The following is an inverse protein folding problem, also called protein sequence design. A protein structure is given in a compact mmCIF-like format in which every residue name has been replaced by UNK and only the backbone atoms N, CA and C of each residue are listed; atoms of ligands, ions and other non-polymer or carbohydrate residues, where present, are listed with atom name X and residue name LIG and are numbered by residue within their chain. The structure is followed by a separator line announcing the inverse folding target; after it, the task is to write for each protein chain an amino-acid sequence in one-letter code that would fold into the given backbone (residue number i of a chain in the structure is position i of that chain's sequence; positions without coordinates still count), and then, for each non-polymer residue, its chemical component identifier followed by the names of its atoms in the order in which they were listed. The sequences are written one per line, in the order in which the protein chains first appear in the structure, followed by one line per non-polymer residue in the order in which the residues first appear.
data_IF_213909732838
#
_entry.id   IF_213909732838
#
_cell.length_a   1.000
_cell.length_b   1.000
_cell.length_c   1.000
_cell.angle_alpha   90.00
_cell.angle_beta   90.00
_cell.angle_gamma   90.00
#
_symmetry.space_group_name_H-M   'P 1'
#
loop_
_entity.id
_entity.type
_entity.pdbx_description
1 polymer ?
#
# COMPACT_ATOMS: atom_id res chain seq x y z
N UNK A 1 -1.78 8.34 -25.46
CA UNK A 1 -0.61 8.25 -24.22
C UNK A 1 -1.44 8.20 -23.11
N UNK A 2 -0.94 7.27 -22.22
CA UNK A 2 -1.49 7.11 -21.10
C UNK A 2 -1.65 7.76 -20.00
N UNK A 3 -2.78 8.03 -19.08
CA UNK A 3 -2.50 9.89 -17.96
C UNK A 3 -1.16 8.69 -17.09
N UNK A 4 -1.39 7.67 -16.58
CA UNK A 4 -0.57 7.13 -15.56
C UNK A 4 0.10 5.63 -16.16
N UNK A 5 1.04 5.20 -15.34
CA UNK A 5 1.67 3.72 -15.50
C UNK A 5 1.00 3.19 -14.59
N UNK A 6 -0.18 2.40 -15.05
CA UNK A 6 -1.15 1.28 -13.99
C UNK A 6 -0.16 -0.08 -13.81
N UNK A 7 -0.46 -0.08 -12.68
CA UNK A 7 0.77 -1.58 -12.45
C UNK A 7 0.01 -2.57 -13.15
N UNK A 8 -0.94 -3.00 -13.59
CA UNK A 8 -1.88 -3.75 -14.60
C UNK A 8 -0.74 -4.15 -15.22
N UNK A 9 -0.51 -3.30 -16.20
CA UNK A 9 0.41 -3.26 -17.29
C UNK A 9 1.99 -3.96 -17.51
N UNK A 10 2.20 -3.06 -16.10
CA UNK A 10 3.11 -3.67 -15.99
C UNK A 10 3.56 -5.33 -15.32
N UNK A 11 2.15 -6.01 -14.81
CA UNK A 11 1.77 -7.24 -15.03
C UNK A 11 2.02 -8.14 -15.99
N UNK A 12 1.33 -7.81 -16.99
CA UNK A 12 1.42 -8.16 -18.33
C UNK A 12 2.27 -8.02 -19.41
N UNK A 13 3.54 -6.77 -19.04
CA UNK A 13 4.69 -6.70 -20.03
C UNK A 13 5.68 -7.59 -19.44
N UNK A 14 5.87 -7.69 -17.82
CA UNK A 14 6.71 -8.67 -17.26
C UNK A 14 6.46 -10.18 -17.24
N UNK A 15 4.85 -10.66 -17.20
CA UNK A 15 5.15 -12.16 -17.15
C UNK A 15 4.16 -12.72 -18.31
N UNK A 16 3.70 -11.67 -19.03
CA UNK A 16 3.00 -11.90 -20.67
C UNK A 16 1.48 -12.53 -20.87
N UNK A 17 0.80 -12.23 -19.22
CA UNK A 17 -0.47 -12.15 -19.43
C UNK A 17 -0.91 -11.48 -17.65
N UNK A 18 -2.26 -11.54 -17.59
CA UNK A 18 -2.35 -10.94 -16.60
C UNK A 18 -2.51 -12.11 -15.10
N UNK A 19 -2.13 -10.79 -14.19
CA UNK A 19 -1.80 -11.58 -12.96
C UNK A 19 -2.61 -10.81 -11.76
N UNK A 20 -2.71 -11.91 -10.88
CA UNK A 20 -4.11 -11.29 -9.55
C UNK A 20 -3.09 -11.30 -8.48
N UNK A 21 -3.27 -10.48 -7.32
CA UNK A 21 -2.84 -10.74 -6.30
C UNK A 21 -3.79 -10.92 -5.21
N UNK A 22 -3.38 -12.47 -4.53
CA UNK A 22 -4.44 -12.96 -3.99
C UNK A 22 -4.32 -12.63 -2.48
N UNK A 23 -5.25 -11.39 -1.91
CA UNK A 23 -5.17 -11.18 -0.18
C UNK A 23 -5.17 -12.17 0.69
N UNK A 24 -3.98 -12.38 1.87
CA UNK A 24 -4.20 -13.06 2.64
C UNK A 24 -3.86 -13.05 3.71
N UNK A 25 -4.45 -13.44 5.11
CA UNK A 25 -4.09 -13.02 6.64
C UNK A 25 -2.97 -14.32 7.11
N UNK A 26 -1.87 -13.89 7.31
CA UNK A 26 -0.76 -14.45 7.90
C UNK A 26 -0.88 -14.80 9.26
N UNK A 27 -2.01 -14.19 9.95
CA UNK A 27 -2.37 -14.22 11.41
C UNK A 27 -1.17 -13.78 12.44
N UNK A 28 -0.41 -12.36 11.49
CA UNK A 28 0.40 -11.33 12.47
C UNK A 28 -0.50 -10.57 12.89
N UNK A 29 0.70 -9.33 13.68
CA UNK A 29 0.28 -8.01 14.40
C UNK A 29 1.10 -7.04 14.03
N UNK A 30 1.07 -6.00 14.72
CA UNK A 30 2.11 -4.92 14.10
C UNK A 30 2.17 -4.29 16.26
N UNK A 31 4.00 -4.12 16.00
CA UNK A 31 4.55 -3.64 16.60
C UNK A 31 3.79 -2.38 17.90
N UNK A 32 3.17 -1.20 16.79
CA UNK A 32 2.08 -0.29 17.52
C UNK A 32 0.94 -0.66 17.76
N UNK A 33 0.29 -2.25 17.69
CA UNK A 33 -0.64 -2.68 18.49
C UNK A 33 -0.34 -3.45 19.37
N UNK A 34 0.76 -4.44 19.65
CA UNK A 34 1.00 -5.37 21.14
C UNK A 34 1.72 -4.48 21.90
N UNK A 35 2.19 -3.18 21.98
CA UNK A 35 3.04 -2.37 23.32
C UNK A 35 4.61 -2.70 22.82
N UNK A 36 5.31 -2.94 21.32
CA UNK A 36 6.43 -2.90 21.57
C UNK A 36 6.78 -1.97 20.85
N UNK A 37 5.95 -0.99 20.91
CA UNK A 37 6.32 0.66 19.90
C UNK A 37 5.47 1.47 20.67
N UNK A 38 3.71 1.27 20.79
CA UNK A 38 2.69 1.74 21.61
C UNK A 38 1.67 1.02 21.08
N UNK A 39 0.79 1.52 21.93
CA UNK A 39 -0.42 0.56 21.78
C UNK A 39 -1.82 1.16 21.32
N UNK A 40 -2.79 0.22 20.80
CA UNK A 40 -4.00 0.76 20.27
C UNK A 40 -3.71 1.24 18.54
N UNK A 41 -2.69 0.87 17.95
CA UNK A 41 -2.24 0.92 16.52
C UNK A 41 -1.98 2.38 16.12
N UNK A 42 -1.34 2.75 14.58
CA UNK A 42 -2.14 4.47 14.10
C UNK A 42 -3.35 4.23 14.31
N UNK A 43 -3.63 6.19 14.48
CA UNK A 43 -4.71 6.56 14.85
C UNK A 43 -6.06 6.40 13.71
N UNK A 44 -5.64 6.02 13.11
CA UNK A 44 -6.41 5.62 11.58
C UNK A 44 -6.78 4.26 11.33
N UNK A 45 -5.74 3.40 11.78
CA UNK A 45 -5.57 2.28 11.13
C UNK A 45 -6.73 1.49 11.51
N UNK A 46 -7.24 0.65 11.02
CA UNK A 46 -8.41 -0.67 10.90
C UNK A 46 -8.24 -1.47 9.82
N UNK A 47 -7.80 -2.90 10.20
CA UNK A 47 -7.27 -3.99 9.14
C UNK A 47 -8.17 -4.17 8.75
N UNK A 48 -9.44 -4.48 9.75
CA UNK A 48 -10.92 -5.40 9.03
C UNK A 48 -11.52 -4.13 7.79
N UNK A 49 -11.43 -3.40 7.85
CA UNK A 49 -12.23 -2.21 7.42
C UNK A 49 -10.94 -1.67 5.84
N UNK A 50 -9.76 -2.22 6.35
CA UNK A 50 -8.99 -1.44 4.66
C UNK A 50 -8.83 -3.39 3.84
N UNK A 51 -8.98 -4.63 4.58
CA UNK A 51 -8.68 -5.63 4.22
C UNK A 51 -9.72 -6.61 4.70
N UNK A 52 -10.79 -7.26 3.86
CA UNK A 52 -11.69 -7.89 4.30
C UNK A 52 -11.46 -9.41 4.95
N UNK A 53 -9.81 -9.87 4.35
CA UNK A 53 -9.34 -11.21 4.75
C UNK A 53 -8.71 -10.84 6.44
N UNK A 54 -8.87 -9.84 6.55
CA UNK A 54 -8.16 -9.18 8.40
C UNK A 54 -8.99 -10.51 9.27
N UNK A 55 -10.21 -10.75 8.89
CA UNK A 55 -11.21 -11.07 10.00
C UNK A 55 -11.54 -12.82 9.71
N UNK A 56 -11.18 -13.44 8.72
CA UNK A 56 -10.63 -14.46 7.55
C UNK A 56 -10.15 -15.58 9.24
N UNK A 57 -11.00 -16.33 9.65
CA UNK A 57 -10.19 -17.78 10.47
C UNK A 57 -9.87 -18.57 9.74
N UNK A 58 -10.06 -18.84 8.46
CA UNK A 58 -9.49 -20.29 7.68
C UNK A 58 -7.94 -19.91 7.43
N UNK A 59 -7.22 -21.25 7.56
CA UNK A 59 -5.66 -21.28 7.50
C UNK A 59 -5.23 -21.04 6.28
N UNK A 60 -4.21 -20.60 6.13
CA UNK A 60 -3.29 -20.04 4.93
C UNK A 60 -3.94 -20.67 3.52
N UNK A 61 -3.42 -22.10 3.93
CA UNK A 61 -3.68 -22.39 2.36
C UNK A 61 -5.06 -22.88 2.08
N UNK A 62 -6.09 -22.60 3.01
CA UNK A 62 -7.38 -22.76 2.52
C UNK A 62 -7.62 -21.46 1.68
N UNK A 63 -7.56 -20.00 2.17
CA UNK A 63 -7.74 -18.91 2.02
C UNK A 63 -6.93 -18.94 0.75
N UNK A 64 -5.75 -19.04 0.34
CA UNK A 64 -5.57 -19.17 -0.90
C UNK A 64 -6.21 -19.94 -1.88
N UNK A 65 -6.50 -21.39 -1.57
CA UNK A 65 -7.14 -21.88 -2.50
C UNK A 65 -8.88 -21.54 -3.07
N UNK A 66 -9.22 -21.21 -1.62
CA UNK A 66 -10.59 -20.01 -2.00
C UNK A 66 -10.06 -18.65 -3.05
N UNK A 67 -9.18 -18.11 -2.72
CA UNK A 67 -8.92 -17.06 -3.44
C UNK A 67 -8.89 -17.63 -5.20
N UNK A 68 -7.98 -18.93 -5.62
CA UNK A 68 -7.53 -18.66 -6.81
C UNK A 68 -8.85 -19.40 -7.68
N UNK A 69 -9.61 -20.14 -6.64
CA UNK A 69 -10.59 -20.70 -7.13
C UNK A 69 -11.50 -19.98 -7.44
N UNK A 70 -11.99 -18.36 -6.95
CA UNK A 70 -12.99 -17.37 -7.61
C UNK A 70 -12.30 -16.66 -8.24
N UNK A 71 -11.03 -16.38 -8.67
CA UNK A 71 -10.63 -16.10 -9.92
C UNK A 71 -9.71 -16.91 -10.94
N UNK A 72 -9.37 -18.43 -11.03
CA UNK A 72 -9.61 -18.90 -12.07
C UNK A 72 -9.93 -18.73 -13.43
N UNK A 73 -11.27 -18.18 -13.28
CA UNK A 73 -12.02 -18.04 -14.82
C UNK A 73 -11.64 -17.34 -15.61
N UNK A 74 -10.48 -16.09 -15.23
CA UNK A 74 -9.68 -15.15 -15.74
C UNK A 74 -8.34 -14.87 -15.88
N UNK A 75 -8.29 -15.51 -14.80
CA UNK A 75 -6.20 -15.92 -14.41
C UNK A 75 -5.81 -16.99 -13.91
N UNK A 76 -4.38 -17.16 -14.71
CA UNK A 76 -3.78 -18.64 -14.44
C UNK A 76 -2.74 -18.28 -13.55
N UNK A 77 -2.32 -17.28 -13.54
CA UNK A 77 -0.87 -17.03 -12.65
C UNK A 77 -1.59 -15.95 -11.57
N UNK A 78 -0.87 -16.39 -10.00
CA UNK A 78 -1.39 -15.08 -8.77
C UNK A 78 -0.09 -14.97 -8.30
N UNK A 79 -0.19 -13.94 -7.03
CA UNK A 79 0.94 -13.75 -6.76
C UNK A 79 0.17 -13.86 -5.01
N UNK A 80 0.90 -14.30 -4.13
CA UNK A 80 0.19 -14.62 -2.77
C UNK A 80 0.32 -13.13 -2.35
N UNK A 81 -0.53 -12.54 -1.33
CA UNK A 81 -0.30 -11.19 -1.13
C UNK A 81 -0.82 -11.15 0.07
N UNK A 82 -0.09 -11.22 1.13
CA UNK A 82 -0.38 -10.63 2.82
C UNK A 82 -0.30 -9.39 3.29
N UNK A 83 -1.19 -9.19 3.24
CA UNK A 83 -2.14 -7.88 3.58
C UNK A 83 -2.05 -6.87 4.70
N UNK A 84 -2.63 -7.66 5.46
CA UNK A 84 -3.09 -6.78 6.91
C UNK A 84 -2.09 -7.03 7.71
N UNK A 85 -1.63 -6.02 8.90
CA UNK A 85 -0.77 -6.12 9.16
C UNK A 85 0.57 -5.94 9.27
N UNK A 86 1.62 -6.39 9.85
CA UNK A 86 3.23 -6.39 9.58
C UNK A 86 3.59 -7.42 9.12
N UNK A 87 3.59 -7.58 7.84
CA UNK A 87 3.82 -9.26 7.36
C UNK A 87 5.51 -9.79 7.62
N UNK A 88 6.12 -9.34 7.89
CA UNK A 88 7.59 -9.12 8.64
C UNK A 88 8.03 -9.34 10.19
N UNK A 89 7.23 -8.98 11.01
CA UNK A 89 7.10 -8.78 12.02
C UNK A 89 6.57 -9.86 12.92
N UNK A 90 7.87 -10.97 12.64
CA UNK A 90 7.69 -12.19 13.33
C UNK A 90 9.25 -12.66 13.37
N UNK A 91 9.90 -13.76 13.91
CA UNK A 91 11.07 -14.58 13.67
C UNK A 91 11.06 -15.29 12.65
N UNK A 92 12.03 -15.35 12.04
CA UNK A 92 12.42 -16.06 10.49
C UNK A 92 11.82 -17.62 10.41
N UNK A 93 11.85 -18.26 11.06
CA UNK A 93 11.24 -19.57 11.59
C UNK A 93 9.62 -19.88 10.95
N UNK A 94 9.16 -18.40 11.86
CA UNK A 94 7.58 -18.61 11.96
C UNK A 94 7.35 -18.12 10.24
N UNK A 95 8.09 -16.71 9.61
CA UNK A 95 7.87 -16.36 8.24
C UNK A 95 8.15 -17.46 7.28
N UNK A 96 8.97 -18.78 7.35
CA UNK A 96 8.78 -19.57 6.62
C UNK A 96 7.74 -20.55 6.56
N UNK A 97 7.50 -21.31 8.19
CA UNK A 97 6.34 -21.72 8.26
C UNK A 97 5.12 -21.26 7.64
N UNK A 98 5.12 -19.95 7.31
CA UNK A 98 3.74 -18.91 6.53
C UNK A 98 4.06 -19.06 5.10
N UNK A 99 5.06 -18.54 4.71
CA UNK A 99 5.19 -18.47 3.13
C UNK A 99 5.70 -19.66 2.59
N UNK A 100 6.56 -20.57 2.98
CA UNK A 100 6.92 -21.79 2.20
C UNK A 100 5.61 -22.47 1.37
N UNK A 101 5.34 -22.60 2.35
CA UNK A 101 3.34 -23.79 1.86
C UNK A 101 2.50 -23.34 0.80
N UNK A 102 2.67 -21.77 1.05
CA UNK A 102 2.06 -20.95 -0.16
C UNK A 102 2.65 -21.02 -1.82
N UNK A 103 4.24 -20.39 -1.37
CA UNK A 103 5.30 -20.63 -2.57
C UNK A 103 5.38 -21.73 -3.42
N UNK A 104 5.18 -23.13 -2.53
CA UNK A 104 4.91 -24.49 -3.19
C UNK A 104 3.76 -24.57 -3.88
N UNK A 105 2.74 -23.82 -3.84
CA UNK A 105 1.59 -24.09 -5.07
C UNK A 105 1.66 -23.71 -6.25
N UNK A 106 1.07 -24.66 -7.26
CA UNK A 106 1.82 -24.39 -8.64
C UNK A 106 1.38 -23.26 -9.52
N UNK A 107 0.16 -22.86 -9.14
CA UNK A 107 -0.16 -21.59 -9.57
C UNK A 107 0.27 -20.14 -9.22
N UNK A 108 1.22 -20.40 -7.62
CA UNK A 108 1.76 -19.07 -7.05
C UNK A 108 3.22 -19.20 -7.90
N UNK A 109 3.24 -17.90 -8.14
CA UNK A 109 5.30 -17.66 -8.93
C UNK A 109 5.55 -16.37 -8.08
N UNK A 110 4.80 -15.23 -7.02
CA UNK A 110 5.39 -14.62 -6.54
C UNK A 110 4.96 -14.52 -5.02
N UNK A 111 5.51 -13.61 -4.32
CA UNK A 111 5.19 -13.15 -2.86
C UNK A 111 5.13 -11.93 -2.30
N UNK A 112 3.81 -10.95 -2.51
CA UNK A 112 3.49 -9.77 -2.16
C UNK A 112 3.78 -9.88 -0.63
N UNK A 113 4.37 -8.62 0.37
CA UNK A 113 4.45 -9.10 1.84
C UNK A 113 4.22 -7.18 1.59
N UNK A 114 3.24 -6.80 2.67
CA UNK A 114 2.71 -5.75 3.15
C UNK A 114 3.22 -5.79 4.67
N UNK A 115 3.84 -4.53 4.68
CA UNK A 115 4.95 -4.47 5.85
C UNK A 115 5.22 -3.02 6.43
N UNK A 116 5.80 -2.71 8.00
CA UNK A 116 6.40 -1.38 7.97
C UNK A 116 8.08 -1.60 7.98
N UNK A 117 9.00 -0.72 8.02
CA UNK A 117 9.91 -0.84 7.15
C UNK A 117 11.15 -1.12 9.13
N UNK A 118 10.21 -0.89 10.36
CA UNK A 118 10.98 -1.05 11.19
C UNK A 118 10.49 -2.78 11.78
N UNK A 119 9.99 -3.41 10.91
CA UNK A 119 10.07 -5.02 10.95
C UNK A 119 11.03 -5.88 10.28
N UNK A 120 12.33 -5.31 10.30
CA UNK A 120 13.12 -6.00 9.48
C UNK A 120 14.16 -6.17 10.02
N UNK A 121 14.93 -7.03 10.77
CA UNK A 121 16.25 -8.13 11.23
C UNK A 121 17.18 -8.27 9.88
N UNK A 122 18.55 -8.09 10.16
CA UNK A 122 19.19 -8.95 9.59
C UNK A 122 18.88 -10.18 8.76
N UNK A 123 18.83 -10.66 9.78
CA UNK A 123 17.76 -12.16 9.33
C UNK A 123 16.47 -12.21 8.38
N UNK A 124 16.03 -11.29 8.68
CA UNK A 124 14.89 -11.34 7.65
C UNK A 124 14.76 -10.84 6.17
N UNK A 125 15.74 -10.01 6.06
CA UNK A 125 16.65 -9.27 4.81
C UNK A 125 17.30 -10.55 4.38
N UNK A 126 18.02 -11.34 4.76
CA UNK A 126 18.64 -12.82 4.31
C UNK A 126 17.66 -13.46 3.81
N UNK A 127 16.75 -13.88 4.37
CA UNK A 127 15.38 -14.26 3.83
C UNK A 127 14.88 -13.98 2.71
N UNK A 128 14.55 -12.35 2.87
CA UNK A 128 14.34 -11.58 1.95
C UNK A 128 15.06 -11.63 0.36
N UNK A 129 16.78 -11.77 0.59
CA UNK A 129 16.86 -12.28 -0.88
C UNK A 129 16.94 -13.47 -0.51
N UNK A 130 16.88 -14.83 -0.18
CA UNK A 130 16.74 -16.21 -0.50
C UNK A 130 15.35 -16.05 -1.43
N UNK A 131 14.11 -15.19 -0.84
CA UNK A 131 13.18 -15.86 -1.85
C UNK A 131 13.31 -14.59 -2.99
N UNK A 132 13.87 -13.25 -3.17
CA UNK A 132 14.22 -12.66 -4.48
C UNK A 132 14.31 -13.02 -5.52
N UNK A 133 15.88 -14.21 -5.14
CA UNK A 133 16.86 -15.11 -6.13
C UNK A 133 15.11 -16.06 -6.68
N UNK A 134 14.86 -16.69 -5.74
CA UNK A 134 13.77 -17.73 -6.83
C UNK A 134 12.54 -17.32 -6.96
N UNK A 135 11.45 -16.34 -6.34
CA UNK A 135 10.77 -15.95 -6.71
C UNK A 135 10.15 -14.44 -6.94
N UNK A 136 9.21 -14.34 -7.67
CA UNK A 136 8.64 -12.45 -7.51
C UNK A 136 8.59 -12.24 -6.44
N UNK A 137 9.41 -11.06 -5.67
CA UNK A 137 9.00 -10.75 -4.94
C UNK A 137 8.59 -9.22 -4.61
N UNK A 138 7.32 -8.85 -3.89
CA UNK A 138 7.19 -7.40 -3.73
C UNK A 138 6.99 -7.39 -2.46
N UNK A 139 7.53 -6.26 -2.28
CA UNK A 139 7.67 -5.90 -0.40
C UNK A 139 6.90 -4.44 -1.18
N UNK A 140 5.71 -4.54 -0.22
CA UNK A 140 5.31 -3.20 -0.13
C UNK A 140 5.29 -2.36 1.30
N UNK A 141 5.88 -1.46 1.58
CA UNK A 141 5.62 -0.51 3.00
C UNK A 141 4.87 0.62 3.26
N UNK A 142 4.32 0.60 4.17
CA UNK A 142 3.80 1.87 4.56
C UNK A 142 4.57 2.90 5.33
N UNK A 143 4.59 3.32 4.28
CA UNK A 143 5.54 4.93 4.71
C UNK A 143 4.45 6.21 5.27
N UNK A 144 2.97 5.85 4.29
CA UNK A 144 1.86 6.85 4.58
C UNK A 144 2.53 8.36 4.02
N UNK A 145 3.71 9.12 4.47
CA UNK A 145 4.16 10.07 4.27
C UNK A 145 5.75 10.53 4.58
N UNK A 146 6.11 11.70 3.99
CA UNK A 146 8.01 11.56 4.08
C UNK A 146 7.81 12.88 5.13
N UNK A 147 6.45 13.64 6.15
CA UNK A 147 6.37 14.58 7.10
C UNK A 147 6.82 13.74 8.71
N UNK A 148 7.80 13.76 8.68
CA UNK A 148 8.12 13.21 10.49
C UNK A 148 7.00 13.79 11.57
N UNK A 149 6.64 14.94 10.98
CA UNK A 149 6.09 15.53 12.29
C UNK A 149 4.25 14.55 12.23
N UNK A 150 4.26 14.44 10.68
CA UNK A 150 2.47 13.63 10.88
C UNK A 150 2.84 12.36 11.17
N UNK A 151 3.43 11.72 10.79
CA UNK A 151 3.99 10.62 11.12
C UNK A 151 4.12 10.58 12.72
N UNK A 152 4.31 11.30 13.27
CA UNK A 152 4.19 11.40 15.23
C UNK A 152 2.74 11.58 15.34
N UNK A 153 2.06 12.57 14.49
CA UNK A 153 0.42 12.92 14.96
C UNK A 153 -0.19 11.51 15.06
N UNK A 154 0.03 10.58 13.80
CA UNK A 154 -0.93 9.69 13.76
C UNK A 154 -0.54 8.24 14.66
N UNK A 155 0.31 8.63 15.39
CA UNK A 155 0.72 7.18 16.25
C UNK A 155 1.78 6.36 15.03
N UNK A 156 2.72 7.02 14.29
CA UNK A 156 2.89 6.03 13.10
C UNK A 156 4.23 4.88 14.14
N UNK A 157 5.33 5.81 14.69
CA UNK A 157 6.12 5.27 15.39
C UNK A 157 7.45 5.01 14.62
N UNK A 158 7.29 4.86 13.72
CA UNK A 158 8.73 5.42 12.26
C UNK A 158 8.85 6.21 11.56
N UNK A 159 10.16 6.49 11.50
CA UNK A 159 10.39 7.93 10.61
C UNK A 159 10.41 7.66 8.73
N UNK A 160 10.45 8.31 8.23
CA UNK A 160 10.30 8.49 6.24
C UNK A 160 11.65 7.71 6.51
N UNK A 161 13.16 8.33 6.91
CA UNK A 161 14.02 7.60 6.65
C UNK A 161 14.55 6.47 6.99
N UNK A 162 13.26 5.89 7.92
CA UNK A 162 13.55 4.18 8.36
C UNK A 162 12.90 3.18 6.93
N UNK A 163 11.73 4.44 6.57
CA UNK A 163 11.79 3.62 4.82
C UNK A 163 12.64 3.38 3.86
N UNK A 164 13.25 4.70 3.73
CA UNK A 164 14.53 5.08 2.78
C UNK A 164 15.26 4.00 2.83
N UNK A 165 15.90 3.65 4.15
CA UNK A 165 17.01 2.66 4.54
C UNK A 165 16.38 0.96 3.62
N UNK A 166 15.53 0.55 4.20
CA UNK A 166 14.57 -0.80 3.79
C UNK A 166 14.21 -0.72 2.30
N UNK A 167 13.96 0.35 1.80
CA UNK A 167 13.76 0.66 0.51
C UNK A 167 15.22 0.46 -0.63
N UNK A 168 16.45 1.17 -0.07
CA UNK A 168 17.50 1.00 -0.62
C UNK A 168 18.29 -0.20 -0.63
N UNK A 169 17.70 -0.94 1.27
CA UNK A 169 18.31 -2.39 0.81
C UNK A 169 18.00 -3.52 0.29
N UNK A 170 16.22 -3.21 0.13
CA UNK A 170 15.58 -4.11 -0.77
C UNK A 170 15.60 -4.29 -2.51
N UNK A 171 15.65 -2.57 -2.99
CA UNK A 171 16.05 -2.13 -4.39
C UNK A 171 17.58 -3.17 -4.60
N UNK A 172 18.61 -3.57 -3.82
CA UNK A 172 19.75 -4.29 -3.81
C UNK A 172 19.30 -5.89 -4.02
N UNK A 173 18.39 -6.05 -3.20
CA UNK A 173 17.97 -7.72 -3.18
C UNK A 173 17.47 -7.58 -4.97
N UNK A 174 17.40 -7.06 -5.63
CA UNK A 174 16.31 -7.21 -6.76
C UNK A 174 14.88 -7.11 -6.52
N UNK A 175 14.35 -7.32 -5.42
CA UNK A 175 13.05 -7.08 -4.93
C UNK A 175 12.08 -6.00 -5.42
N UNK A 176 10.92 -6.07 -6.33
CA UNK A 176 9.77 -5.01 -6.18
C UNK A 176 9.56 -4.16 -5.04
N UNK A 177 9.80 -3.09 -5.12
CA UNK A 177 9.49 -2.01 -4.07
C UNK A 177 8.32 -1.24 -3.83
N UNK A 178 7.17 -0.80 -3.22
CA UNK A 178 5.77 -0.37 -3.45
C UNK A 178 5.71 0.37 -2.14
N UNK A 179 5.67 1.96 -2.07
CA UNK A 179 5.03 3.00 -0.88
C UNK A 179 3.82 2.74 -0.63
N UNK A 180 3.67 2.81 0.02
CA UNK A 180 1.70 3.59 0.80
C UNK A 180 1.86 4.79 1.23
N UNK A 181 1.39 5.49 0.52
CA UNK A 181 0.92 7.12 0.76
C UNK A 181 -0.43 7.00 1.28
N UNK A 182 -0.90 8.05 2.44
CA UNK A 182 -2.09 8.57 2.24
C UNK A 182 -1.87 9.85 2.41
N UNK A 183 -2.94 10.59 1.63
CA UNK A 183 -3.28 12.23 1.35
C UNK A 183 -4.31 12.64 1.94
N UNK A 184 -4.10 13.41 2.56
CA UNK A 184 -4.96 13.79 3.51
C UNK A 184 -5.07 13.79 5.10
N UNK A 185 -3.23 13.26 5.10
CA UNK A 185 -3.63 13.49 6.32
C UNK A 185 -3.40 14.60 7.55
N UNK A 186 -3.99 14.37 8.70
CA UNK A 186 -3.91 15.52 9.59
C UNK A 186 -3.27 16.70 9.91
N UNK A 187 -3.21 17.70 10.10
CA UNK A 187 -2.29 18.81 9.68
C UNK A 187 -0.76 19.19 8.53
N UNK A 188 -1.69 17.80 7.29
CA UNK A 188 -0.63 18.21 6.15
C UNK A 188 -1.54 19.25 5.06
N UNK A 189 -0.28 20.32 4.54
CA UNK A 189 -1.56 20.96 3.25
C UNK A 189 -1.11 20.20 2.17
N UNK A 190 -1.68 21.07 0.90
CA UNK A 190 -1.50 20.45 -0.03
C UNK A 190 -0.47 20.25 -0.86
N UNK A 191 0.50 21.58 -0.21
CA UNK A 191 2.31 21.59 -0.69
C UNK A 191 2.94 20.36 0.06
N UNK A 192 2.61 19.70 1.24
CA UNK A 192 3.09 18.63 2.07
C UNK A 192 2.68 17.58 1.55
N UNK A 193 1.98 17.27 1.18
CA UNK A 193 1.23 15.70 -0.50
C UNK A 193 2.49 16.03 -1.37
N UNK A 194 2.34 17.25 -1.87
CA UNK A 194 3.29 17.34 -3.33
C UNK A 194 4.75 17.07 -3.13
N UNK A 195 5.33 17.42 -1.88
CA UNK A 195 6.73 17.18 -1.37
C UNK A 195 6.77 15.86 -0.93
N UNK A 196 6.02 14.87 -0.61
CA UNK A 196 5.68 13.68 -0.47
C UNK A 196 6.31 12.85 -1.62
N UNK A 197 5.19 13.46 -2.90
CA UNK A 197 5.58 12.86 -4.66
C UNK A 197 6.58 13.12 -4.60
N UNK A 198 7.27 14.15 -4.75
CA UNK A 198 9.20 14.49 -5.50
C UNK A 198 9.82 13.43 -4.73
N UNK A 199 9.48 13.36 -3.13
CA UNK A 199 11.00 12.61 -2.35
C UNK A 199 10.51 11.11 -2.85
N UNK A 200 9.09 10.75 -3.25
CA UNK A 200 9.08 8.90 -3.48
C UNK A 200 9.32 9.62 -5.29
N UNK A 201 9.76 10.44 -5.85
CA UNK A 201 10.15 9.92 -6.81
C UNK A 201 11.88 9.67 -6.98
N UNK A 202 12.03 10.62 -6.17
CA UNK A 202 13.57 9.85 -6.06
C UNK A 202 14.50 8.96 -5.35
N UNK A 203 13.36 8.04 -4.98
CA UNK A 203 13.18 6.60 -3.82
C UNK A 203 13.80 5.47 -5.20
N UNK A 204 14.28 4.87 -4.60
CA UNK A 204 14.76 3.45 -5.63
C UNK A 204 13.71 2.13 -5.38
N UNK A 205 12.32 3.13 -5.70
CA UNK A 205 10.82 2.48 -5.82
C UNK A 205 10.36 1.85 -7.07
N UNK A 206 9.56 0.77 -7.34
CA UNK A 206 9.03 0.96 -8.68
C UNK A 206 8.05 1.07 -8.28
N UNK A 207 7.09 1.01 -7.32
CA UNK A 207 5.42 1.47 -7.08
C UNK A 207 4.88 2.49 -6.30
N UNK A 208 3.79 2.96 -6.48
CA UNK A 208 3.41 3.86 -5.37
C UNK A 208 2.06 3.24 -5.66
N UNK A 209 1.31 2.90 -4.17
CA UNK A 209 -0.08 2.76 -3.81
C UNK A 209 -0.64 4.07 -2.67
N UNK A 210 -1.48 4.66 -3.73
CA UNK A 210 -1.67 5.85 -3.04
C UNK A 210 -3.46 5.31 -2.13
N UNK A 211 -3.45 6.09 -1.59
CA UNK A 211 -4.74 6.07 -0.59
C UNK A 211 -5.40 7.36 -0.24
N UNK A 212 -6.80 8.16 -0.15
CA UNK A 212 -7.07 8.80 0.74
C UNK A 212 -7.50 8.69 1.86
N UNK A 213 -7.11 9.92 2.63
CA UNK A 213 -7.39 9.59 3.94
C UNK A 213 -8.68 9.33 4.02
N UNK A 214 -9.40 7.67 5.06
CA UNK A 214 -10.66 7.45 5.32
C UNK A 214 -10.60 7.37 6.71
N UNK A 215 -11.76 7.98 7.48
CA UNK A 215 -12.28 8.18 8.69
C UNK A 215 -12.95 6.69 8.94
N UNK A 216 -12.51 5.86 9.81
CA UNK A 216 -13.31 4.73 10.25
C UNK A 216 -13.73 4.79 11.30
N UNK A 217 -14.95 4.69 11.49
CA UNK A 217 -15.62 4.36 12.88
C UNK A 217 -14.53 3.79 14.05
N UNK A 218 -14.19 4.00 15.27
CA UNK A 218 -13.94 2.95 16.30
C UNK A 218 -11.98 3.49 16.60
N UNK A 219 -11.72 4.01 15.63
CA UNK A 219 -10.59 4.49 15.45
C UNK A 219 -10.52 6.23 16.27
N UNK A 220 -9.20 5.83 16.92
CA UNK A 220 -8.55 7.30 17.67
C UNK A 220 -9.28 9.00 16.61
N UNK A 221 -8.56 8.08 15.20
CA UNK A 221 -8.91 9.54 14.33
C UNK A 221 -10.26 9.49 14.19
N UNK A 222 -11.28 8.72 14.47
CA UNK A 222 -13.19 8.88 14.56
C UNK A 222 -13.18 9.82 15.12
N UNK A 223 -12.84 9.83 16.75
CA UNK A 223 -12.78 10.76 17.56
C UNK A 223 -11.97 12.40 17.50
N UNK A 224 -11.29 12.34 16.83
CA UNK A 224 -10.38 13.39 16.26
C UNK A 224 -11.45 14.30 15.46
N UNK A 225 -11.69 13.42 14.27
CA UNK A 225 -12.68 14.06 13.40
C UNK A 225 -13.98 14.63 14.00
N UNK A 226 -14.44 13.84 14.56
CA UNK A 226 -15.96 14.21 15.48
C UNK A 226 -15.89 15.34 16.39
N UNK A 227 -14.28 16.05 16.64
CA UNK A 227 -13.94 17.21 17.29
C UNK A 227 -13.54 18.78 16.62
N UNK A 228 -13.57 18.17 15.26
CA UNK A 228 -13.28 18.75 14.00
C UNK A 228 -11.79 19.00 13.49
N UNK A 229 -10.98 18.18 13.90
CA UNK A 229 -9.37 18.54 14.07
C UNK A 229 -8.69 17.00 12.54
N UNK A 230 -10.10 16.65 12.30
CA UNK A 230 -9.44 16.06 11.12
C UNK A 230 -10.27 16.56 9.76
N UNK A 231 -9.83 17.12 8.58
CA UNK A 231 -10.17 16.96 7.59
C UNK A 231 -10.39 15.45 6.82
N UNK A 232 -11.39 15.60 5.66
CA UNK A 232 -11.67 14.70 4.68
C UNK A 232 -11.81 15.49 3.09
N UNK A 233 -11.13 14.99 2.33
CA UNK A 233 -11.43 15.57 1.04
C UNK A 233 -12.86 14.88 0.05
N UNK A 234 -13.64 16.04 -0.45
CA UNK A 234 -14.81 15.82 -1.02
C UNK A 234 -13.86 15.09 -2.56
N UNK A 235 -14.71 14.67 -3.67
CA UNK A 235 -13.97 14.13 -4.40
C UNK A 235 -13.67 14.84 -5.54
N UNK A 236 -13.77 15.90 -5.73
CA UNK A 236 -13.30 17.12 -6.88
C UNK A 236 -12.07 17.49 -6.14
N UNK A 237 -11.90 17.97 -4.72
CA UNK A 237 -10.74 18.11 -4.20
C UNK A 237 -10.05 17.15 -4.17
N UNK A 238 -9.85 16.27 -4.11
CA UNK A 238 -9.02 14.82 -3.92
C UNK A 238 -8.27 14.46 -5.63
N UNK A 239 -9.62 15.03 -6.43
CA UNK A 239 -9.12 14.62 -7.41
C UNK A 239 -7.96 15.48 -8.22
N UNK A 240 -8.24 16.85 -7.56
CA UNK A 240 -7.32 17.63 -7.82
C UNK A 240 -5.56 17.63 -7.73
N UNK A 241 -5.93 17.27 -6.01
CA UNK A 241 -4.67 16.96 -5.37
C UNK A 241 -3.92 15.43 -5.51
N UNK A 242 -4.56 14.42 -5.90
CA UNK A 242 -4.30 13.46 -6.65
C UNK A 242 -3.43 13.74 -8.23
N UNK A 243 -4.05 14.35 -8.99
CA UNK A 243 -3.52 14.58 -10.22
C UNK A 243 -2.11 15.49 -9.68
N UNK A 244 -1.73 16.41 -9.11
CA UNK A 244 -0.66 16.97 -9.00
C UNK A 244 0.33 16.11 -7.98
N UNK A 245 -0.14 15.25 -7.14
CA UNK A 245 1.24 14.48 -7.01
C UNK A 245 1.26 13.22 -7.98
N UNK A 246 0.17 12.94 -9.13
CA UNK A 246 0.84 11.51 -9.88
C UNK A 246 1.56 12.53 -10.99
N UNK A 247 1.50 13.72 -11.68
CA UNK A 247 2.22 14.93 -12.05
C UNK A 247 3.72 14.31 -11.53
N UNK A 248 4.32 14.88 -10.02
CA UNK A 248 5.46 14.61 -9.54
C UNK A 248 5.96 12.99 -9.70
N UNK A 249 5.47 12.38 -9.69
CA UNK A 249 5.89 10.72 -9.59
C UNK A 249 6.70 10.51 -11.02
N UNK A 250 8.11 10.32 -10.65
CA UNK A 250 8.68 9.43 -11.69
C UNK A 250 8.14 8.80 -12.57
N UNK A 251 8.12 9.07 -13.96
CA UNK A 251 7.77 8.95 -15.46
C UNK A 251 7.69 6.99 -15.66
N UNK A 252 8.42 6.32 -14.88
CA UNK A 252 8.98 4.75 -14.94
C UNK A 252 8.37 4.10 -13.73
N UNK A 253 8.02 4.85 -12.46
CA UNK A 253 7.08 4.30 -11.67
C UNK A 253 6.05 3.79 -11.63
N UNK A 254 5.22 2.32 -11.25
CA UNK A 254 3.63 1.94 -11.53
C UNK A 254 3.13 2.93 -10.40
N UNK A 255 1.97 3.13 -10.67
CA UNK A 255 0.58 3.12 -9.84
C UNK A 255 -0.15 1.70 -9.74
N UNK A 256 -0.16 1.49 -8.11
CA UNK A 256 -0.97 0.25 -7.70
C UNK A 256 -2.07 0.44 -7.55
N UNK A 257 -2.56 1.28 -6.98
CA UNK A 257 -3.70 2.24 -6.96
C UNK A 257 -3.85 4.01 -6.87
N UNK A 258 -4.98 4.78 -6.89
CA UNK A 258 -5.61 5.91 -6.89
C UNK A 258 -6.17 6.03 -6.04
N UNK A 259 -7.26 5.15 -5.46
CA UNK A 259 -7.94 5.18 -4.42
C UNK A 259 -8.26 3.87 -3.69
N UNK A 260 -8.36 4.31 -2.04
CA UNK A 260 -9.10 2.91 -1.49
C UNK A 260 -10.46 2.65 -1.40
N UNK A 261 -11.05 1.43 -1.31
CA UNK A 261 -12.24 1.45 -1.29
C UNK A 261 -12.80 0.92 0.12
N UNK A 262 -13.24 1.27 0.97
CA UNK A 262 -14.02 0.80 2.09
C UNK A 262 -15.77 -0.31 1.68
N UNK A 263 -15.70 -1.24 2.41
CA UNK A 263 -17.27 -1.71 2.58
C UNK A 263 -17.83 -0.89 3.21
N UNK A 264 -19.64 -1.30 2.85
CA UNK A 264 -20.44 0.03 4.10
C UNK A 264 -20.67 -0.74 5.86
N UNK A 265 -20.19 -1.54 5.72
CA UNK A 265 -20.71 -2.63 7.10
C UNK A 265 -18.99 -2.22 7.69
N UNK A 266 -17.77 -1.68 6.79
CA UNK A 266 -16.36 -1.45 7.48
C UNK A 266 -16.80 0.07 8.22
N UNK A 267 -17.64 0.74 8.29
CA UNK A 267 -17.81 1.54 9.80
C UNK A 267 -16.60 3.02 8.92
N UNK A 268 -17.43 3.20 7.35
CA UNK A 268 -16.73 4.34 6.91
C UNK A 268 -17.56 5.50 7.53
N UNK A 269 -17.15 6.50 8.22
CA UNK A 269 -17.64 8.07 8.46
C UNK A 269 -17.32 8.88 7.43
N UNK A 270 -15.91 9.06 6.82
CA UNK A 270 -15.93 10.04 5.77
C UNK A 270 -14.46 9.34 4.96
N UNK A 271 -14.24 10.07 3.91
CA UNK A 271 -15.49 10.25 2.91
C UNK A 271 -16.47 9.29 2.27
N UNK A 272 -17.51 9.64 2.13
CA UNK A 272 -18.51 8.44 1.68
C UNK A 272 -18.23 8.11 0.14
N UNK A 273 -17.59 9.23 -0.68
CA UNK A 273 -17.19 8.60 -1.69
C UNK A 273 -16.65 7.17 -1.88
N UNK A 274 -15.74 6.62 -0.54
CA UNK A 274 -15.30 6.07 -0.49
C UNK A 274 -15.71 4.27 -0.68
N UNK A 275 -16.87 4.72 -0.71
CA UNK A 275 -17.80 3.26 -0.61
C UNK A 275 -18.23 2.67 -1.95
N UNK A 276 -18.32 3.68 -2.81
CA UNK A 276 -18.14 3.25 -4.36
C UNK A 276 -17.36 3.27 -5.07
N UNK A 277 -16.56 2.66 -5.45
CA UNK A 277 -14.89 2.72 -6.04
C UNK A 277 -15.30 3.18 -7.07
N UNK A 278 -16.11 2.36 -8.09
CA UNK A 278 -16.42 2.44 -9.56
C UNK A 278 -16.90 3.89 -9.76
N UNK A 279 -17.76 4.35 -9.13
CA UNK A 279 -18.50 5.67 -9.52
C UNK A 279 -16.62 6.99 -9.34
N UNK A 280 -16.42 6.84 -8.02
CA UNK A 280 -15.18 7.76 -7.87
C UNK A 280 -14.36 7.52 -8.79
N UNK A 281 -13.85 6.32 -9.29
CA UNK A 281 -12.93 6.20 -10.38
C UNK A 281 -13.33 7.00 -11.49
N UNK A 282 -14.68 7.11 -11.90
CA UNK A 282 -14.89 7.22 -13.64
C UNK A 282 -14.84 8.95 -13.54
N UNK A 283 -14.96 9.58 -11.98
CA UNK A 283 -15.17 11.05 -11.92
C UNK A 283 -13.53 11.50 -11.64
N UNK A 284 -12.60 10.84 -11.64
CA UNK A 284 -11.50 10.88 -11.06
C UNK A 284 -10.70 11.13 -12.52
N UNK A 285 -10.95 10.10 -13.56
CA UNK A 285 -10.51 9.84 -14.60
C UNK A 285 -11.16 10.94 -15.98
N UNK A 286 -12.55 11.19 -15.81
CA UNK A 286 -12.96 12.45 -16.01
C UNK A 286 -12.17 13.72 -15.86
N UNK A 287 -12.16 14.01 -14.76
CA UNK A 287 -10.61 15.27 -13.90
C UNK A 287 -9.57 15.27 -14.88
N UNK A 288 -8.91 13.91 -14.75
CA UNK A 288 -7.93 13.64 -15.29
C UNK A 288 -7.48 14.10 -17.09
N UNK A 289 -8.71 13.43 -18.11
CA UNK A 289 -8.80 13.92 -19.18
C UNK A 289 -9.03 15.52 -19.40
N UNK A 290 -10.11 16.21 -18.81
CA UNK A 290 -10.19 17.22 -18.73
C UNK A 290 -8.95 18.35 -18.20
N UNK A 291 -7.97 17.91 -17.74
CA UNK A 291 -6.80 18.48 -17.11
C UNK A 291 -5.39 18.08 -17.79
N UNK A 292 -5.55 17.11 -18.63
CA UNK A 292 -4.76 16.50 -19.66
C UNK A 292 -3.66 15.98 -18.67
N UNK A 293 -3.91 15.83 -17.24
CA UNK A 293 -3.37 15.10 -16.77
C UNK A 293 -2.00 13.58 -16.83
N UNK A 294 -0.40 14.16 -16.73
CA UNK A 294 0.47 13.05 -17.03
C UNK A 294 1.13 12.59 -16.08
N UNK A 295 1.22 11.37 -15.51
CA UNK A 295 2.16 11.00 -14.63
C UNK A 295 3.86 11.80 -14.92
N UNK A 296 4.11 12.08 -14.37
CA UNK A 296 6.01 12.83 -14.26
C UNK A 296 5.56 14.20 -15.14
N UNK A 297 4.98 15.05 -15.73
CA UNK A 297 4.84 16.02 -16.07
C UNK A 297 5.59 17.24 -15.37
N UNK A 298 5.47 16.43 -14.37
CA UNK A 298 6.22 18.04 -12.60
C UNK A 298 7.33 17.32 -12.37
N UNK A 299 7.30 16.48 -13.06
CA UNK A 299 8.90 15.52 -12.31
C UNK A 299 10.20 16.50 -12.67
N UNK A 300 10.31 16.76 -11.51
CA UNK A 300 11.95 17.45 -11.25
C UNK A 300 13.06 16.76 -11.04
N UNK A 301 14.10 16.25 -12.41
CA UNK A 301 15.11 15.40 -12.20
C UNK A 301 16.39 16.30 -11.33
N UNK A 302 16.53 15.24 -10.70
CA UNK A 302 17.62 16.49 -9.87
C UNK A 302 19.10 16.32 -10.37
N UNK A 303 19.15 15.92 -11.55
CA UNK A 303 20.20 15.51 -12.70
C UNK A 303 19.92 17.21 -13.67
N UNK A 304 19.13 18.35 -13.54
CA UNK A 304 19.25 19.57 -13.60
C UNK A 304 19.64 20.60 -12.79
#
# INVERSE_FOLDING_TARGET
MRTYNAYKYFLVDKFGEPVLKIPLNGGFTCPNIDGSKAYGGCTYCDNEAFSPVAISNDNILLQLTKGIARATYRFNKFIAYFQPFSNTYAPVAKLKQIYEPVLAHPKIFGLALGTRPDCFTEETFAYMDELADRTFLSVELGMQTSHNKSLRQINRQHTAEDCYEVFQRLYRLGAENVVHVVLGLPGETREDMYKTAQVIADLPIHGVKIHQLMVIDKTVMAHQFRRGEVPTFDLDSYAEVLSEFIMRLHPEQYIHRIIAECREDSGLIAPQWSLNKRHSLNLIHNYFDANNVRQGSKYLSKNQ
#
